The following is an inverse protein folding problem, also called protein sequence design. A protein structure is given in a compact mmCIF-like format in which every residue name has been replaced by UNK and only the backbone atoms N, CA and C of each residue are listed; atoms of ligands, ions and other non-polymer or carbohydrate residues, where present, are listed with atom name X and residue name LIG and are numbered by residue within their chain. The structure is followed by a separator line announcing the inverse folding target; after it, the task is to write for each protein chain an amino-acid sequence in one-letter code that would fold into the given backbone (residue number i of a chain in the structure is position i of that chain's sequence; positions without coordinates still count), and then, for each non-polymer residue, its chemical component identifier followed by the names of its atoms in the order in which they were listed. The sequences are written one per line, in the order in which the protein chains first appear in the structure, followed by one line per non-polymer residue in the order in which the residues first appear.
data_IF_185024945695
#
_entry.id   IF_185024945695
#
_cell.length_a   1.000
_cell.length_b   1.000
_cell.length_c   1.000
_cell.angle_alpha   90.00
_cell.angle_beta   90.00
_cell.angle_gamma   90.00
#
_symmetry.space_group_name_H-M   'P 1'
#
loop_
_entity.id
_entity.type
_entity.pdbx_description
1 polymer ?
#
# COMPACT_ATOMS: atom_id res chain seq x y z
N UNK A 1 4.42 -18.41 -14.55
CA UNK A 1 5.32 -16.94 -14.35
C UNK A 1 5.85 -16.42 -15.77
N UNK A 2 5.94 -17.59 -16.71
CA UNK A 2 6.91 -17.31 -17.35
C UNK A 2 6.52 -16.90 -18.98
N UNK A 3 5.39 -16.63 -19.16
CA UNK A 3 4.35 -16.00 -20.49
C UNK A 3 4.95 -14.44 -20.38
N UNK A 4 4.90 -14.10 -21.49
CA UNK A 4 5.03 -12.35 -21.88
C UNK A 4 3.55 -12.07 -21.97
N UNK A 5 3.01 -10.84 -21.00
CA UNK A 5 1.91 -10.66 -21.15
C UNK A 5 1.86 -9.43 -21.26
N UNK A 6 2.70 -8.64 -22.14
CA UNK A 6 3.13 -7.22 -23.45
C UNK A 6 1.82 -6.90 -23.90
N UNK A 7 0.43 -6.22 -23.21
CA UNK A 7 -0.24 -5.32 -24.09
C UNK A 7 -1.61 -5.94 -23.78
N UNK A 8 -1.29 -7.35 -22.64
CA UNK A 8 -2.69 -8.25 -22.32
C UNK A 8 -3.29 -7.63 -21.18
N UNK A 9 -4.60 -7.79 -21.31
CA UNK A 9 -5.65 -7.40 -20.04
C UNK A 9 -5.59 -5.65 -19.89
N UNK A 10 -6.23 -5.01 -19.09
CA UNK A 10 -5.96 -3.90 -18.51
C UNK A 10 -4.89 -3.43 -18.00
N UNK A 11 -4.01 -2.06 -18.21
CA UNK A 11 -3.69 -1.86 -17.25
C UNK A 11 -4.32 -0.63 -16.35
N UNK A 12 -4.19 -1.14 -15.32
CA UNK A 12 -5.40 -0.16 -14.30
C UNK A 12 -4.21 0.70 -13.27
N UNK A 13 -2.94 0.47 -13.39
CA UNK A 13 -2.24 1.11 -12.83
C UNK A 13 -1.56 2.40 -13.74
N UNK A 14 -1.38 2.30 -15.16
CA UNK A 14 -1.10 3.41 -16.04
C UNK A 14 -2.13 4.11 -15.95
N UNK A 15 -3.73 3.39 -16.08
CA UNK A 15 -4.70 4.10 -16.30
C UNK A 15 -5.55 5.59 -15.08
N UNK A 16 -4.93 4.61 -13.84
CA UNK A 16 -4.63 5.49 -12.68
C UNK A 16 -3.91 6.61 -13.07
N UNK A 17 -2.26 6.44 -12.79
CA UNK A 17 -1.67 7.47 -13.52
C UNK A 17 -2.26 8.81 -14.44
N UNK A 18 -2.54 8.09 -15.86
CA UNK A 18 -3.45 9.32 -16.52
C UNK A 18 -4.11 9.72 -15.77
N UNK A 19 -5.27 9.32 -15.57
CA UNK A 19 -6.00 10.38 -14.82
C UNK A 19 -5.55 11.27 -13.98
N UNK A 20 -4.51 10.84 -12.68
CA UNK A 20 -4.45 11.71 -11.75
C UNK A 20 -3.79 12.71 -12.68
N UNK A 21 -2.86 12.98 -13.98
CA UNK A 21 -2.09 13.78 -14.81
C UNK A 21 -3.15 14.59 -15.52
N UNK A 22 -4.38 13.80 -15.99
CA UNK A 22 -5.24 14.64 -16.91
C UNK A 22 -6.69 14.86 -16.67
N UNK A 23 -7.02 14.38 -15.59
CA UNK A 23 -8.45 14.20 -14.92
C UNK A 23 -8.45 14.11 -13.43
N UNK A 24 -7.15 15.20 -12.64
CA UNK A 24 -7.41 14.99 -11.20
C UNK A 24 -8.65 14.85 -10.73
N UNK A 25 -9.90 15.62 -10.70
CA UNK A 25 -11.45 15.55 -10.03
C UNK A 25 -12.22 14.37 -10.56
N UNK A 26 -11.26 13.26 -10.88
CA UNK A 26 -12.36 12.22 -11.54
C UNK A 26 -12.55 11.37 -10.66
N UNK A 27 -13.63 10.78 -9.88
CA UNK A 27 -14.07 10.35 -9.14
C UNK A 27 -13.67 8.86 -8.86
N UNK A 28 -13.20 8.57 -10.25
CA UNK A 28 -13.59 6.71 -10.57
C UNK A 28 -11.83 6.58 -11.06
N UNK A 29 -11.05 7.03 -10.36
CA UNK A 29 -9.22 6.63 -9.77
C UNK A 29 -9.59 5.44 -9.11
N UNK A 30 -9.61 4.44 -9.78
CA UNK A 30 -9.70 2.91 -9.15
C UNK A 30 -8.73 1.74 -9.41
N UNK A 31 -7.95 1.47 -8.69
CA UNK A 31 -7.22 0.28 -8.45
C UNK A 31 -7.55 -0.89 -8.51
N UNK A 32 -7.93 -1.98 -8.54
CA UNK A 32 -8.64 -3.20 -7.68
C UNK A 32 -8.08 -4.80 -8.50
N UNK A 33 -7.73 -5.47 -7.54
CA UNK A 33 -7.17 -7.00 -7.49
C UNK A 33 -8.12 -7.82 -7.46
N UNK A 34 -9.53 -7.24 -7.19
CA UNK A 34 -10.88 -8.28 -7.09
C UNK A 34 -11.43 -8.82 -8.36
N UNK A 35 -10.84 -9.95 -9.06
CA UNK A 35 -10.89 -10.29 -10.26
C UNK A 35 -11.96 -11.69 -10.12
N UNK A 36 -13.35 -12.31 -9.90
CA UNK A 36 -13.98 -12.97 -9.77
C UNK A 36 -14.10 -14.55 -10.67
N UNK A 37 -13.31 -13.77 -12.26
CA UNK A 37 -13.01 -15.25 -12.85
C UNK A 37 -11.71 -15.60 -12.41
N UNK A 38 -10.85 -15.20 -12.27
CA UNK A 38 -9.76 -15.30 -11.85
C UNK A 38 -9.68 -16.22 -10.26
N UNK A 39 -10.46 -15.52 -9.52
CA UNK A 39 -9.97 -16.76 -7.85
C UNK A 39 -9.87 -17.48 -7.46
N UNK A 40 -10.27 -18.38 -8.49
CA UNK A 40 -9.65 -20.00 -8.37
C UNK A 40 -8.24 -20.30 -8.96
N UNK A 41 -7.88 -19.36 -9.72
CA UNK A 41 -6.37 -19.79 -10.11
C UNK A 41 -5.61 -19.11 -9.27
N UNK A 42 -5.77 -18.36 -8.34
CA UNK A 42 -5.07 -17.55 -7.34
C UNK A 42 -4.10 -18.68 -6.29
N UNK A 43 -3.34 -19.01 -5.64
CA UNK A 43 -2.90 -19.32 -4.59
C UNK A 43 -3.71 -18.82 -3.21
N UNK A 44 -3.73 -17.38 -3.08
CA UNK A 44 -4.55 -17.05 -2.11
C UNK A 44 -5.81 -15.95 -2.81
N UNK A 45 -6.52 -15.60 -2.12
CA UNK A 45 -7.84 -14.57 -2.96
C UNK A 45 -7.16 -13.15 -2.30
N UNK A 46 -7.22 -11.87 -3.36
CA UNK A 46 -6.46 -10.87 -3.00
C UNK A 46 -6.70 -10.35 -1.45
N UNK A 47 -6.16 -10.22 0.07
CA UNK A 47 -6.60 -9.42 1.34
C UNK A 47 -7.15 -7.91 0.81
N UNK A 48 -6.21 -6.98 0.12
CA UNK A 48 -6.19 -5.57 -0.61
C UNK A 48 -7.08 -5.76 -1.92
N UNK A 49 -8.28 -5.36 -1.32
CA UNK A 49 -9.15 -5.82 -2.55
C UNK A 49 -9.15 -4.61 -3.84
N UNK A 50 -9.16 -3.14 -3.24
CA UNK A 50 -9.08 -2.29 -4.30
C UNK A 50 -8.35 -1.05 -3.55
N UNK A 51 -8.06 -0.06 -4.48
CA UNK A 51 -7.88 1.60 -3.76
C UNK A 51 -8.18 2.52 -4.62
N UNK A 52 -8.87 3.66 -4.56
CA UNK A 52 -9.51 4.84 -4.89
C UNK A 52 -8.11 5.94 -4.50
N UNK A 53 -7.87 6.24 -5.57
CA UNK A 53 -7.31 7.75 -5.47
C UNK A 53 -8.03 8.95 -5.47
N UNK A 54 -7.69 10.42 -4.60
CA UNK A 54 -8.11 11.60 -4.86
C UNK A 54 -7.12 12.27 -4.63
N UNK A 55 -7.27 13.35 -5.87
CA UNK A 55 -5.95 14.69 -6.13
C UNK A 55 -7.25 15.86 -5.34
N UNK A 56 -6.11 16.83 -4.83
CA UNK A 56 -6.89 17.90 -4.11
C UNK A 56 -5.77 18.63 -3.80
N UNK A 57 -5.99 20.19 -4.13
CA UNK A 57 -4.44 21.08 -3.67
C UNK A 57 -3.21 21.04 -4.02
N UNK A 58 -3.20 19.76 -4.57
CA UNK A 58 -1.99 18.92 -5.37
C UNK A 58 -1.35 18.24 -4.47
N UNK A 59 -2.23 17.76 -3.66
CA UNK A 59 -1.78 16.38 -3.20
C UNK A 59 -2.70 14.81 -3.74
N UNK A 60 -1.64 13.92 -3.37
CA UNK A 60 -2.53 12.42 -3.79
C UNK A 60 -3.22 11.98 -2.70
N UNK A 61 -4.20 11.74 -2.41
CA UNK A 61 -4.50 10.98 -1.31
C UNK A 61 -5.04 9.15 -1.55
N UNK A 62 -4.88 8.34 -0.59
CA UNK A 62 -5.24 7.11 -1.22
C UNK A 62 -6.26 6.47 -0.19
N UNK A 63 -7.69 5.73 -0.55
CA UNK A 63 -8.23 4.74 0.06
C UNK A 63 -7.83 3.78 -0.07
N UNK A 64 -7.52 2.53 1.06
CA UNK A 64 -7.29 0.91 0.54
C UNK A 64 -8.58 0.39 1.28
N UNK A 65 -9.63 -0.15 0.81
CA UNK A 65 -10.10 -1.60 1.45
C UNK A 65 -9.23 -2.91 1.58
N UNK A 66 -9.24 -3.86 2.57
CA UNK A 66 -8.56 -4.77 2.76
C UNK A 66 -9.67 -5.69 3.56
N UNK A 67 -10.19 -6.81 2.80
CA UNK A 67 -11.38 -7.71 3.21
C UNK A 67 -10.74 -8.28 4.27
N UNK A 68 -9.66 -8.79 4.67
CA UNK A 68 -9.18 -9.65 5.43
C UNK A 68 -7.78 -9.25 6.23
N UNK A 69 -7.85 -8.58 8.05
CA UNK A 69 -6.53 -7.91 7.83
C UNK A 69 -6.03 -8.72 9.26
N UNK A 70 -4.74 -9.12 9.77
CA UNK A 70 -4.03 -9.63 10.13
C UNK A 70 -3.70 -8.62 10.82
N UNK A 71 -3.92 -8.07 12.58
CA UNK A 71 -3.11 -6.77 12.86
C UNK A 71 -1.99 -7.22 13.61
N UNK A 72 -1.57 -8.29 13.53
CA UNK A 72 -0.32 -8.89 13.57
C UNK A 72 0.53 -8.49 13.05
N UNK A 73 0.60 -9.14 11.85
CA UNK A 73 1.73 -9.56 10.59
C UNK A 73 1.11 -8.52 9.72
N UNK A 74 -0.11 -8.47 9.12
CA UNK A 74 -0.62 -7.79 7.73
C UNK A 74 -0.93 -6.09 7.78
N UNK A 75 -1.52 -6.12 8.28
CA UNK A 75 -1.97 -4.50 8.39
C UNK A 75 -0.51 -3.25 8.74
N UNK A 76 0.61 -3.58 9.78
CA UNK A 76 1.51 -2.89 10.03
C UNK A 76 2.34 -2.60 7.84
N UNK A 77 2.60 -4.12 7.61
CA UNK A 77 3.19 -4.36 6.29
C UNK A 77 2.39 -3.89 5.16
N UNK A 78 0.97 -3.65 5.23
CA UNK A 78 -0.36 -3.34 4.57
C UNK A 78 -0.50 -1.52 4.61
N UNK A 79 -0.27 -1.07 5.38
CA UNK A 79 0.38 0.29 5.55
C UNK A 79 1.34 1.03 5.50
N UNK A 80 2.35 0.43 5.32
CA UNK A 80 3.89 1.04 4.99
C UNK A 80 4.01 0.77 3.14
N UNK A 81 2.94 -0.64 2.92
CA UNK A 81 2.84 -0.52 1.27
C UNK A 81 2.51 0.56 1.05
N UNK A 82 0.90 0.46 1.01
CA UNK A 82 -0.24 1.58 -0.18
C UNK A 82 0.55 3.54 -0.01
N UNK A 83 1.19 3.03 1.76
CA UNK A 83 1.90 5.07 1.91
C UNK A 83 2.45 4.62 1.23
N UNK A 84 3.86 3.44 0.96
CA UNK A 84 4.78 4.05 0.02
C UNK A 84 3.95 3.99 -1.90
N UNK A 85 3.25 3.03 -2.12
CA UNK A 85 2.70 3.34 -2.99
C UNK A 85 1.95 4.71 -3.67
N UNK A 86 1.30 5.41 -2.44
CA UNK A 86 0.73 6.78 -2.62
C UNK A 86 1.96 7.95 -3.05
N UNK A 87 2.80 7.65 -2.41
CA UNK A 87 4.33 8.64 -2.48
C UNK A 87 4.64 8.52 -4.02
N UNK A 88 4.68 7.06 -4.31
CA UNK A 88 5.74 6.94 -5.90
C UNK A 88 4.55 7.62 -6.69
N UNK A 89 3.28 7.12 -6.77
CA UNK A 89 2.25 7.65 -7.89
C UNK A 89 2.44 9.38 -7.20
N UNK A 90 2.06 9.86 -6.18
CA UNK A 90 2.28 11.62 -5.98
C UNK A 90 3.48 12.01 -6.69
N UNK A 91 4.60 11.50 -6.71
CA UNK A 91 6.21 11.88 -7.31
C UNK A 91 6.14 11.86 -8.70
N UNK A 92 5.71 10.83 -8.91
CA UNK A 92 5.39 10.40 -10.76
C UNK A 92 4.61 11.17 -11.31
N UNK A 93 3.56 11.65 -10.69
CA UNK A 93 2.46 12.59 -11.26
C UNK A 93 2.87 14.02 -10.61
N UNK A 94 3.95 14.49 -10.11
CA UNK A 94 3.95 16.24 -9.80
C UNK A 94 3.33 16.36 -8.63
N UNK A 95 2.91 15.88 -7.85
CA UNK A 95 1.78 15.79 -6.59
C UNK A 95 3.26 15.73 -5.47
N UNK A 96 2.14 16.14 -4.06
CA UNK A 96 2.64 15.81 -2.71
C UNK A 96 1.71 14.68 -2.32
N UNK A 97 2.52 13.56 -1.36
CA UNK A 97 1.15 12.70 -0.92
C UNK A 97 0.71 13.59 0.33
N UNK A 98 -0.78 13.13 0.11
CA UNK A 98 -1.68 13.52 1.17
C UNK A 98 -2.29 12.28 2.28
N UNK A 99 -3.40 12.14 2.73
CA UNK A 99 -3.65 11.30 3.27
C UNK A 99 -3.63 9.40 2.63
N UNK A 100 -3.59 9.06 3.53
CA UNK A 100 -3.64 7.41 3.67
C UNK A 100 -4.74 6.73 4.69
N UNK A 101 -6.19 6.40 4.08
CA UNK A 101 -7.00 5.81 4.70
C UNK A 101 -6.84 4.80 4.54
N UNK A 102 -6.99 3.63 5.65
CA UNK A 102 -7.16 2.26 5.53
C UNK A 102 -8.63 1.42 6.10
N UNK A 103 -9.33 1.16 5.09
CA UNK A 103 -10.55 0.60 5.47
C UNK A 103 -10.35 -1.20 5.63
N UNK A 104 -10.75 -1.25 6.93
CA UNK A 104 -10.93 -2.84 7.15
C UNK A 104 -12.25 -3.57 7.28
N UNK A 105 -12.21 -4.71 6.24
CA UNK A 105 -13.62 -5.91 6.86
C UNK A 105 -13.24 -6.85 8.19
N UNK A 106 -12.57 -7.57 7.62
CA UNK A 106 -12.92 -8.55 8.52
C UNK A 106 -11.20 -8.31 9.57
N UNK A 107 -11.42 -7.20 10.68
CA UNK A 107 -10.23 -7.02 11.34
C UNK A 107 -9.58 -8.08 12.01
N UNK A 108 -8.96 -9.04 12.68
CA UNK A 108 -8.39 -10.36 13.04
C UNK A 108 -7.62 -10.39 14.10
N UNK A 109 -7.27 -10.82 15.14
CA UNK A 109 -5.91 -11.28 16.02
C UNK A 109 -5.58 -12.57 15.91
N UNK A 110 -4.49 -13.23 15.28
CA UNK A 110 -4.45 -14.99 15.67
C UNK A 110 -4.67 -14.99 17.06
N UNK A 111 -4.78 -15.81 17.65
CA UNK A 111 -4.11 -16.67 19.25
C UNK A 111 -3.03 -16.38 19.55
N UNK A 112 -2.16 -17.12 18.60
CA UNK A 112 -0.72 -17.35 18.70
C UNK A 112 -0.10 -15.63 18.63
N UNK A 113 -1.00 -14.94 18.44
CA UNK A 113 -0.23 -13.30 18.89
C UNK A 113 -0.33 -12.31 19.73
N UNK A 114 -1.73 -12.48 20.59
CA UNK A 114 -2.51 -12.06 21.69
C UNK A 114 -1.39 -11.42 22.28
N UNK A 115 -0.64 -12.58 23.21
CA UNK A 115 0.52 -12.27 24.17
C UNK A 115 1.72 -10.70 23.30
N UNK A 116 2.08 -11.73 22.11
CA UNK A 116 2.94 -10.84 21.58
C UNK A 116 2.63 -9.08 21.04
N UNK A 117 1.52 -9.17 20.67
CA UNK A 117 0.75 -7.79 20.22
C UNK A 117 0.63 -7.18 22.38
N UNK A 118 0.09 -7.86 22.93
CA UNK A 118 0.29 -7.34 24.36
C UNK A 118 1.66 -6.46 24.78
N UNK A 119 2.31 -7.37 25.23
CA UNK A 119 3.84 -6.67 24.90
C UNK A 119 4.17 -5.33 23.83
N UNK A 120 3.45 -5.43 22.95
CA UNK A 120 3.74 -3.86 22.26
C UNK A 120 2.59 -3.25 22.07
N UNK A 121 1.29 -3.29 23.17
CA UNK A 121 0.57 -2.64 23.58
C UNK A 121 1.54 -1.85 24.50
N UNK A 122 2.45 -1.94 25.69
CA UNK A 122 2.80 -1.52 26.83
C UNK A 122 3.91 -0.35 26.47
N UNK A 123 4.19 -0.85 24.75
CA UNK A 123 5.12 0.24 24.56
C UNK A 123 4.91 1.65 23.97
N UNK A 124 5.29 2.63 24.48
CA UNK A 124 5.30 3.87 24.35
C UNK A 124 5.55 4.49 22.50
N UNK A 125 4.61 4.84 21.70
CA UNK A 125 4.77 5.44 20.16
C UNK A 125 5.84 6.48 20.38
N UNK A 126 6.78 6.29 19.80
CA UNK A 126 7.72 6.80 18.92
C UNK A 126 7.53 7.94 17.83
N UNK A 127 8.37 9.36 17.61
CA UNK A 127 8.12 9.74 16.30
C UNK A 127 8.46 8.94 15.27
N UNK A 128 7.16 9.20 14.11
CA UNK A 128 7.03 8.42 12.88
C UNK A 128 8.37 9.06 12.11
N UNK A 129 8.93 7.79 11.53
CA UNK A 129 10.34 8.10 10.38
C UNK A 129 9.62 9.10 9.08
N UNK A 130 10.76 9.89 8.35
CA UNK A 130 10.41 10.79 7.36
C UNK A 130 11.20 9.65 6.23
N UNK A 131 10.42 9.40 5.17
CA UNK A 131 10.61 8.78 3.76
C UNK A 131 11.10 9.81 2.46
N UNK A 132 12.32 9.68 2.54
CA UNK A 132 12.80 10.17 1.28
C UNK A 132 12.55 9.14 0.20
N UNK A 133 12.54 10.32 -1.36
CA UNK A 133 12.23 9.39 -2.39
C UNK A 133 13.31 9.96 -3.51
N UNK A 134 14.27 8.95 -3.96
CA UNK A 134 15.17 9.84 -5.25
C UNK A 134 14.04 10.76 -6.13
N UNK A 135 14.74 12.12 -6.39
CA UNK A 135 13.85 13.05 -7.05
C UNK A 135 13.71 12.76 -8.88
N UNK A 136 15.08 12.26 -9.14
CA UNK A 136 14.94 11.88 -10.34
C UNK A 136 14.13 10.83 -11.12
N UNK A 137 13.22 10.12 -10.02
CA UNK A 137 12.34 9.05 -10.35
C UNK A 137 11.40 9.44 -11.02
N UNK A 138 10.87 9.72 -12.24
CA UNK A 138 9.41 10.29 -13.08
C UNK A 138 9.18 9.05 -13.86
N UNK A 139 9.32 7.62 -13.66
CA UNK A 139 8.56 6.88 -14.48
C UNK A 139 8.45 5.59 -13.14
N UNK A 140 7.26 5.17 -12.65
CA UNK A 140 6.66 4.75 -11.73
C UNK A 140 7.35 2.74 -11.64
N UNK A 141 7.93 2.08 -12.95
CA UNK A 141 8.44 1.15 -13.37
C UNK A 141 9.78 1.19 -12.95
N UNK A 142 10.36 2.82 -12.99
CA UNK A 142 11.89 2.72 -12.69
C UNK A 142 12.51 2.54 -10.88
N UNK A 143 11.62 2.58 -10.16
CA UNK A 143 12.02 2.66 -8.94
C UNK A 143 12.70 1.76 -8.42
N UNK A 144 13.58 1.77 -7.85
CA UNK A 144 14.50 0.61 -7.09
C UNK A 144 14.61 0.66 -5.42
N UNK A 145 14.93 -0.09 -4.54
CA UNK A 145 15.29 -0.03 -3.61
C UNK A 145 16.13 0.95 -3.33
N UNK A 146 17.07 1.65 -3.74
CA UNK A 146 18.20 2.58 -3.19
C UNK A 146 17.71 3.40 -3.52
N UNK A 147 16.46 3.90 -4.21
CA UNK A 147 15.58 5.49 -4.41
C UNK A 147 15.21 5.66 -3.06
N UNK A 148 14.55 5.32 -2.24
CA UNK A 148 14.05 4.91 -0.78
C UNK A 148 14.87 5.18 0.31
N UNK A 149 14.97 6.16 0.90
CA UNK A 149 15.38 6.29 2.25
C UNK A 149 14.56 6.83 3.71
N UNK A 150 14.41 5.61 4.39
CA UNK A 150 14.06 5.97 5.81
C UNK A 150 14.82 6.94 6.62
N UNK A 151 14.79 8.18 7.10
CA UNK A 151 15.17 9.07 7.90
C UNK A 151 14.52 9.33 9.81
N UNK A 152 15.55 8.66 10.53
CA UNK A 152 14.78 9.00 12.15
C UNK A 152 14.17 7.94 12.61
N UNK A 153 14.25 6.28 11.52
CA UNK A 153 13.15 5.18 12.00
C UNK A 153 14.17 4.65 13.49
N UNK A 154 13.45 5.14 14.93
CA UNK A 154 14.22 4.43 15.82
C UNK A 154 12.92 3.46 16.18
N UNK A 155 12.87 2.47 15.55
CA UNK A 155 11.86 1.17 16.39
C UNK A 155 12.31 1.25 17.62
N UNK A 156 11.26 0.40 18.39
CA UNK A 156 11.44 -0.59 19.60
C UNK A 156 11.77 -1.73 19.46
N UNK A 157 12.29 -2.49 19.90
CA UNK A 157 13.00 -4.12 19.56
C UNK A 157 11.73 -4.95 18.80
N UNK A 158 12.25 -5.67 17.71
CA UNK A 158 11.51 -6.52 17.05
C UNK A 158 10.88 -7.24 17.88
N UNK A 159 9.57 -7.94 17.80
CA UNK A 159 8.74 -8.84 18.33
C UNK A 159 8.37 -10.04 17.31
N UNK A 160 8.60 -11.17 17.50
CA UNK A 160 8.47 -12.15 16.88
C UNK A 160 7.34 -12.37 16.87
N UNK A 161 6.30 -12.84 15.75
CA UNK A 161 5.24 -13.24 15.37
C UNK A 161 5.10 -14.21 14.59
N UNK A 162 4.54 -15.78 14.63
CA UNK A 162 4.82 -16.82 13.45
C UNK A 162 3.38 -16.39 12.53
N UNK A 163 3.90 -16.65 11.55
CA UNK A 163 2.36 -16.76 10.48
C UNK A 163 1.77 -17.47 10.68
N UNK A 164 0.57 -17.93 10.68
CA UNK A 164 -0.62 -18.66 10.37
C UNK A 164 -0.24 -19.26 9.32
N UNK A 165 -0.66 -20.55 9.10
CA UNK A 165 -0.55 -21.63 8.00
C UNK A 165 -1.98 -21.71 7.24
#
# INVERSE_FOLDING_TARGET
MHVDYSGSGFDQLQDVIDKIKNNPDDRRIILSAWNPSDIKLMALPPCHMFAQFYVSNGELSCQMYQRSADMGLGVPFNIASYSLLTCMIAQVCDLVPGDFVHILGDAHVYTTHVRPLQEQLQKQPKPFPVLKINPEKKDIDSFVAADFKLVGYDPHQKIEMKMAI
#
